data_IF_327358405035
#
_entry.id   IF_327358405035
#
_cell.length_a   1.000
_cell.length_b   1.000
_cell.length_c   1.000
_cell.angle_alpha   90.00
_cell.angle_beta   90.00
_cell.angle_gamma   90.00
#
_symmetry.space_group_name_H-M   'P 1'
#
loop_
_entity.id
_entity.type
_entity.pdbx_description
1 polymer ?
#
# COMPACT_ATOMS: atom_id res chain seq x y z
N UNK A 1 38.61 -41.61 38.24
CA UNK A 1 37.52 -42.38 37.71
C UNK A 1 36.36 -43.27 38.39
N UNK A 2 35.34 -42.10 38.96
CA UNK A 2 34.48 -42.41 40.35
C UNK A 2 33.03 -42.47 39.55
N UNK A 3 32.57 -43.56 40.17
CA UNK A 3 31.00 -43.93 39.23
C UNK A 3 29.94 -43.76 40.71
N UNK A 4 29.29 -43.33 40.64
CA UNK A 4 27.59 -43.59 41.44
C UNK A 4 26.41 -43.39 41.01
N UNK A 5 25.99 -44.35 40.56
CA UNK A 5 24.50 -44.47 40.88
C UNK A 5 22.98 -43.74 40.53
N UNK A 6 22.66 -43.90 39.74
CA UNK A 6 21.04 -43.64 38.93
C UNK A 6 20.14 -43.80 40.52
N UNK A 7 19.37 -42.94 40.48
CA UNK A 7 17.86 -42.78 41.81
C UNK A 7 16.59 -42.35 41.10
N UNK A 8 16.09 -43.37 40.36
CA UNK A 8 14.98 -43.08 39.45
C UNK A 8 13.49 -42.54 40.87
N UNK A 9 13.35 -41.96 40.35
CA UNK A 9 12.06 -41.61 41.48
C UNK A 9 10.69 -41.23 40.75
N UNK A 10 9.30 -42.77 40.50
CA UNK A 10 8.45 -42.72 39.88
C UNK A 10 7.46 -42.29 41.02
N UNK A 11 6.80 -41.32 40.56
CA UNK A 11 5.55 -40.62 41.14
C UNK A 11 4.32 -41.28 40.60
N UNK A 12 3.56 -42.46 40.54
CA UNK A 12 2.19 -42.62 40.02
C UNK A 12 1.48 -42.12 40.82
N UNK A 13 0.42 -40.74 40.58
CA UNK A 13 -0.97 -41.24 41.25
C UNK A 13 -2.10 -40.94 39.68
N UNK A 14 -3.05 -41.99 40.17
CA UNK A 14 -4.18 -42.03 39.35
C UNK A 14 -5.55 -41.10 39.75
N UNK A 15 -5.78 -40.69 38.70
CA UNK A 15 -7.60 -40.86 38.94
C UNK A 15 -8.09 -39.15 38.96
N UNK A 16 -9.46 -38.89 37.72
CA UNK A 16 -10.28 -38.74 38.18
C UNK A 16 -11.20 -38.34 36.56
N UNK A 17 -11.74 -39.46 36.00
CA UNK A 17 -12.56 -38.98 34.69
C UNK A 17 -14.03 -38.33 34.56
N UNK A 18 -14.46 -37.71 33.63
CA UNK A 18 -16.37 -37.57 33.61
C UNK A 18 -16.58 -36.26 33.66
N UNK A 19 -17.04 -34.86 32.68
CA UNK A 19 -17.73 -35.50 31.22
C UNK A 19 -17.65 -34.29 30.21
N UNK A 20 -18.48 -34.27 29.47
CA UNK A 20 -19.12 -33.24 28.29
C UNK A 20 -19.74 -32.49 28.35
N UNK A 21 -19.33 -31.20 28.16
CA UNK A 21 -20.36 -30.45 28.47
C UNK A 21 -21.04 -29.83 26.62
N UNK A 22 -22.06 -30.38 26.77
CA UNK A 22 -23.08 -30.46 25.79
C UNK A 22 -23.42 -29.22 24.97
N UNK A 23 -23.55 -29.16 23.60
CA UNK A 23 -23.88 -27.88 22.75
C UNK A 23 -25.27 -27.59 22.91
N UNK A 24 -25.54 -26.28 23.31
CA UNK A 24 -26.77 -24.93 23.31
C UNK A 24 -27.09 -24.32 21.83
N UNK A 25 -27.61 -24.78 20.95
CA UNK A 25 -28.16 -24.52 20.02
C UNK A 25 -29.29 -23.38 20.12
N UNK A 26 -29.73 -22.24 19.87
CA UNK A 26 -30.71 -21.83 19.89
C UNK A 26 -30.55 -20.48 19.24
N UNK A 27 -31.49 -20.59 17.81
CA UNK A 27 -31.02 -19.50 16.95
C UNK A 27 -32.65 -18.57 17.21
N UNK A 28 -32.50 -17.64 16.56
CA UNK A 28 -33.78 -16.72 16.94
C UNK A 28 -33.33 -15.18 15.85
N UNK A 29 -34.01 -15.82 14.41
CA UNK A 29 -33.93 -14.60 13.65
C UNK A 29 -34.85 -13.54 14.15
N UNK A 30 -34.66 -12.48 13.83
CA UNK A 30 -35.80 -11.29 13.77
C UNK A 30 -35.05 -10.34 12.94
N UNK A 31 -36.02 -10.65 11.69
CA UNK A 31 -35.86 -8.98 10.43
C UNK A 31 -36.47 -7.95 10.64
N UNK A 32 -36.34 -6.59 10.92
CA UNK A 32 -36.46 -5.62 10.89
C UNK A 32 -35.98 -4.90 9.88
N UNK A 33 -37.05 -4.33 8.33
CA UNK A 33 -37.09 -3.70 7.71
C UNK A 33 -37.81 -2.01 7.71
N UNK A 34 -37.32 -1.56 7.02
CA UNK A 34 -37.68 0.03 6.74
C UNK A 34 -37.95 0.56 7.85
N UNK A 35 -37.42 2.24 7.62
CA UNK A 35 -38.56 2.70 6.75
C UNK A 35 -37.61 4.31 6.75
N UNK A 36 -37.37 4.65 4.93
CA UNK A 36 -36.85 5.73 4.44
C UNK A 36 -37.65 7.09 5.23
N UNK A 37 -36.90 8.15 5.96
CA UNK A 37 -37.50 9.35 5.94
C UNK A 37 -36.92 10.36 4.88
N UNK A 38 -37.22 10.75 4.36
CA UNK A 38 -37.50 11.82 2.62
C UNK A 38 -38.48 12.52 3.54
N UNK A 39 -37.96 14.32 4.13
CA UNK A 39 -38.43 15.77 3.79
C UNK A 39 -37.15 16.16 3.85
N UNK A 40 -36.82 17.47 3.42
CA UNK A 40 -37.84 18.87 3.40
C UNK A 40 -37.12 19.67 2.59
N UNK A 41 -37.77 20.26 1.66
CA UNK A 41 -37.61 21.80 0.77
C UNK A 41 -36.91 21.90 0.15
N UNK A 42 -37.02 22.17 -1.41
CA UNK A 42 -37.31 23.09 -1.69
C UNK A 42 -36.79 24.36 -1.87
N UNK A 43 -36.27 25.20 -2.65
CA UNK A 43 -36.40 26.41 -3.39
C UNK A 43 -36.40 26.79 -4.95
N UNK A 44 -37.17 27.20 -5.41
CA UNK A 44 -36.82 27.84 -6.48
C UNK A 44 -36.39 28.95 -6.87
N UNK A 45 -35.70 29.37 -7.68
CA UNK A 45 -35.34 30.30 -8.78
C UNK A 45 -35.52 29.83 -9.89
N UNK A 46 -36.48 30.69 -10.01
CA UNK A 46 -37.13 31.15 -12.23
C UNK A 46 -35.84 32.32 -12.43
N UNK A 47 -34.80 32.46 -13.35
CA UNK A 47 -34.85 33.62 -13.91
C UNK A 47 -34.40 33.52 -15.72
N UNK A 48 -35.56 33.65 -16.30
CA UNK A 48 -35.82 34.74 -17.69
C UNK A 48 -34.96 35.56 -18.10
N UNK A 49 -34.29 35.12 -19.58
CA UNK A 49 -34.30 35.88 -20.63
C UNK A 49 -33.31 35.18 -21.85
N UNK A 50 -34.38 35.24 -22.97
CA UNK A 50 -34.82 36.12 -23.91
C UNK A 50 -33.46 36.56 -25.06
N UNK A 51 -33.95 35.64 -26.01
CA UNK A 51 -33.87 36.16 -27.52
C UNK A 51 -32.21 37.61 -28.08
N UNK A 52 -31.87 36.78 -29.06
CA UNK A 52 -31.61 38.07 -30.15
C UNK A 52 -31.30 37.62 -31.47
N UNK A 53 -31.95 37.07 -32.35
CA UNK A 53 -31.40 37.32 -33.80
C UNK A 53 -30.97 38.02 -34.28
N UNK A 54 -29.86 38.13 -34.41
CA UNK A 54 -29.33 39.22 -35.91
C UNK A 54 -28.97 38.53 -37.11
N UNK A 55 -29.62 38.32 -38.43
CA UNK A 55 -29.03 38.34 -39.88
C UNK A 55 -28.49 39.97 -39.84
N UNK A 56 -27.28 39.89 -41.13
CA UNK A 56 -27.29 40.52 -41.92
C UNK A 56 -25.96 40.36 -42.49
N UNK A 57 -26.26 40.84 -44.11
CA UNK A 57 -25.97 40.10 -45.56
C UNK A 57 -24.79 41.28 -45.74
N UNK A 58 -23.98 40.46 -46.73
CA UNK A 58 -22.77 40.52 -47.75
C UNK A 58 -22.41 42.21 -47.63
N UNK A 59 -20.82 42.38 -48.29
CA UNK A 59 -20.70 43.26 -48.74
C UNK A 59 -19.11 42.61 -49.20
N UNK A 60 -19.01 42.20 -50.83
CA UNK A 60 -17.38 42.35 -50.99
C UNK A 60 -16.69 43.98 -51.26
N UNK A 61 -15.35 43.77 -51.05
CA UNK A 61 -14.27 44.52 -51.20
C UNK A 61 -13.29 43.94 -51.75
N UNK A 62 -12.72 43.71 -52.75
CA UNK A 62 -11.63 43.44 -52.94
C UNK A 62 -10.06 44.40 -52.88
N UNK A 63 -9.42 43.95 -52.07
CA UNK A 63 -8.29 45.04 -51.48
C UNK A 63 -6.98 44.20 -51.74
N UNK A 64 -5.88 44.37 -52.72
CA UNK A 64 -4.91 43.23 -53.15
C UNK A 64 -3.46 43.94 -52.31
N UNK A 65 -3.87 43.38 -50.96
CA UNK A 65 -2.36 43.25 -50.11
C UNK A 65 -1.47 42.30 -49.98
N UNK A 66 -0.19 42.31 -50.82
CA UNK A 66 0.42 41.21 -50.82
C UNK A 66 1.20 41.06 -49.23
N UNK A 67 1.13 39.81 -48.52
CA UNK A 67 1.30 39.89 -47.15
C UNK A 67 2.43 38.74 -47.34
N UNK A 68 4.06 39.09 -47.31
CA UNK A 68 4.36 38.31 -47.24
C UNK A 68 4.59 36.95 -45.85
N UNK A 69 4.34 35.63 -46.18
CA UNK A 69 4.18 35.16 -45.25
C UNK A 69 5.18 34.66 -44.57
N UNK A 70 5.21 34.96 -43.49
CA UNK A 70 6.58 34.34 -42.57
C UNK A 70 6.35 32.94 -42.55
N UNK A 71 6.81 32.07 -42.47
CA UNK A 71 6.59 30.71 -42.37
C UNK A 71 7.16 30.14 -40.91
N UNK A 72 5.75 30.15 -40.33
CA UNK A 72 5.92 29.98 -38.43
C UNK A 72 6.51 28.49 -38.55
N UNK A 73 8.08 28.87 -38.03
CA UNK A 73 8.49 27.61 -37.47
C UNK A 73 8.12 27.09 -35.98
N UNK A 74 7.23 25.85 -36.67
CA UNK A 74 6.24 25.30 -35.18
C UNK A 74 7.92 24.80 -34.95
N UNK A 75 8.30 25.04 -33.69
CA UNK A 75 8.99 24.34 -32.71
C UNK A 75 8.12 23.34 -31.90
N UNK A 76 8.28 22.03 -32.36
CA UNK A 76 7.43 20.97 -31.60
C UNK A 76 8.04 20.94 -30.52
N UNK A 77 7.81 21.68 -29.38
CA UNK A 77 8.26 20.77 -28.21
C UNK A 77 8.46 19.77 -27.63
N UNK A 78 9.54 18.79 -27.39
CA UNK A 78 9.26 17.43 -27.01
C UNK A 78 8.62 17.14 -25.84
N UNK A 79 7.82 16.00 -25.84
CA UNK A 79 6.53 15.71 -25.38
C UNK A 79 7.29 16.03 -23.65
N UNK A 80 6.64 16.79 -22.79
CA UNK A 80 6.90 16.83 -21.08
C UNK A 80 7.12 15.75 -20.70
N UNK A 81 8.41 14.93 -20.20
CA UNK A 81 8.43 13.55 -19.15
C UNK A 81 7.57 14.01 -18.01
N UNK A 82 6.49 13.01 -17.84
CA UNK A 82 5.63 12.81 -16.89
C UNK A 82 5.84 11.65 -15.87
N UNK A 83 6.64 11.95 -14.83
CA UNK A 83 6.79 11.16 -13.52
C UNK A 83 5.26 9.89 -13.46
N UNK A 84 5.64 8.68 -13.64
CA UNK A 84 4.42 7.83 -14.03
C UNK A 84 4.49 6.93 -12.76
N UNK A 85 3.32 6.75 -11.53
CA UNK A 85 3.11 5.84 -10.88
C UNK A 85 2.83 4.45 -11.31
N UNK A 86 3.66 2.94 -10.89
CA UNK A 86 3.26 1.86 -11.64
C UNK A 86 2.67 1.09 -10.69
N UNK A 87 3.06 1.26 -9.45
CA UNK A 87 2.09 0.34 -8.55
C UNK A 87 0.86 0.51 -8.51
N UNK A 88 -0.21 -0.27 -8.41
CA UNK A 88 -1.75 0.15 -7.83
C UNK A 88 -1.87 -0.34 -6.16
N UNK A 89 -3.00 0.27 -6.16
CA UNK A 89 -3.33 0.59 -4.61
C UNK A 89 -2.41 0.58 -3.61
N UNK A 90 -1.43 1.87 -3.71
CA UNK A 90 -0.44 2.02 -2.80
C UNK A 90 -0.48 1.85 -1.15
N UNK A 91 -2.08 2.71 -1.26
CA UNK A 91 -2.58 2.84 0.65
C UNK A 91 -3.75 2.15 1.00
N UNK A 92 -3.89 0.92 -0.11
CA UNK A 92 -4.45 -0.50 0.68
C UNK A 92 -5.90 -0.50 0.59
N UNK A 93 -6.81 1.02 0.35
CA UNK A 93 -7.82 1.45 0.16
C UNK A 93 -8.80 1.23 -0.82
N UNK A 94 -8.03 0.58 -2.12
CA UNK A 94 -9.45 -0.21 -3.21
C UNK A 94 -10.68 -0.60 -2.65
N UNK A 95 -10.40 -1.29 -0.99
CA UNK A 95 -11.29 -2.24 -0.28
C UNK A 95 -10.79 -2.38 0.65
N UNK A 96 -11.79 -2.61 1.82
CA UNK A 96 -11.03 -2.73 3.53
C UNK A 96 -10.92 -4.14 3.49
N UNK A 97 -11.19 -4.93 2.73
CA UNK A 97 -11.17 -6.32 3.52
C UNK A 97 -10.48 -7.50 2.16
N UNK A 98 -9.28 -6.39 1.16
CA UNK A 98 -8.49 -7.00 -0.10
C UNK A 98 -7.17 -5.95 -0.04
N UNK A 99 -6.32 -6.70 0.40
CA UNK A 99 -4.87 -5.99 -0.01
C UNK A 99 -4.67 -6.27 -1.74
N UNK A 100 -5.69 -6.49 -2.71
CA UNK A 100 -5.21 -7.27 -3.52
C UNK A 100 -5.15 -5.56 -4.57
N UNK A 101 -3.97 -5.24 -5.77
CA UNK A 101 -3.71 -6.50 -6.33
C UNK A 101 -2.06 -7.41 -5.50
N UNK A 102 -2.04 -6.53 -4.41
CA UNK A 102 -1.29 -7.40 -3.21
C UNK A 102 -1.36 -8.52 -2.87
N UNK A 103 -0.10 -9.47 -3.10
CA UNK A 103 -0.06 -10.91 -2.66
C UNK A 103 0.78 -10.89 -1.40
N UNK A 104 1.18 -11.96 -0.86
CA UNK A 104 1.66 -12.47 0.32
C UNK A 104 1.19 -12.19 1.64
N UNK A 105 1.61 -11.67 2.99
CA UNK A 105 1.59 -12.04 4.11
C UNK A 105 0.75 -10.37 4.47
N UNK A 106 0.62 -10.31 6.08
CA UNK A 106 0.10 -9.11 5.96
C UNK A 106 -1.47 -9.05 5.84
N UNK A 107 -2.23 -8.34 6.87
CA UNK A 107 -3.59 -7.93 6.71
C UNK A 107 -3.94 -6.73 6.58
N UNK A 108 -4.94 -6.12 6.22
CA UNK A 108 -5.76 -4.96 6.13
C UNK A 108 -5.67 -4.44 7.77
N UNK A 109 -5.26 -3.27 8.19
CA UNK A 109 -5.85 -2.71 9.23
C UNK A 109 -6.36 -1.30 9.04
N UNK A 110 -7.44 -0.75 9.59
CA UNK A 110 -7.75 0.31 9.68
C UNK A 110 -6.87 1.37 11.31
N UNK A 111 -6.63 0.29 12.01
CA UNK A 111 -6.12 0.87 13.04
C UNK A 111 -4.89 1.50 12.92
N UNK A 112 -4.76 2.96 12.61
CA UNK A 112 -2.88 3.36 12.83
C UNK A 112 -2.94 3.44 11.57
N UNK A 113 -3.44 3.55 10.67
CA UNK A 113 -3.00 3.83 8.92
C UNK A 113 -2.13 5.28 8.67
N UNK A 114 -1.37 5.13 7.92
CA UNK A 114 -0.74 6.19 7.49
C UNK A 114 -1.54 7.35 7.05
N UNK A 115 -2.03 6.98 6.35
CA UNK A 115 -3.14 7.57 4.93
C UNK A 115 -4.38 6.54 5.16
N UNK A 116 -5.33 7.23 5.60
CA UNK A 116 -6.97 6.94 5.89
C UNK A 116 -7.68 6.24 4.64
N UNK A 117 -8.60 5.19 4.47
CA UNK A 117 -8.77 4.29 6.06
C UNK A 117 -7.37 3.12 6.16
N UNK A 118 -6.71 2.66 5.38
CA UNK A 118 -5.95 1.30 5.44
C UNK A 118 -4.88 2.06 5.42
N UNK A 119 -4.12 0.60 6.04
CA UNK A 119 -2.58 -0.14 5.97
C UNK A 119 -2.47 -1.57 6.08
N UNK A 120 -1.57 -1.56 5.62
CA UNK A 120 -0.88 -3.39 5.83
C UNK A 120 -0.36 -3.95 6.99
N UNK A 121 -0.78 -4.86 7.85
CA UNK A 121 -0.17 -5.11 9.44
C UNK A 121 0.37 -6.44 9.02
N UNK A 122 2.01 -6.43 9.60
CA UNK A 122 2.58 -7.38 9.94
C UNK A 122 2.63 -8.15 11.87
N UNK A 123 2.26 -9.10 11.69
CA UNK A 123 2.47 -9.42 13.06
C UNK A 123 3.53 -10.87 13.36
N UNK A 124 4.50 -10.24 14.08
CA UNK A 124 5.50 -11.62 14.29
C UNK A 124 5.09 -12.03 15.44
N UNK A 125 5.24 -13.29 16.08
CA UNK A 125 4.93 -14.06 17.21
C UNK A 125 6.01 -15.53 17.80
N UNK A 126 6.54 -15.28 19.21
CA UNK A 126 7.23 -16.04 19.70
C UNK A 126 8.73 -15.92 19.27
N UNK A 127 9.28 -14.42 19.48
CA UNK A 127 10.21 -13.98 19.52
C UNK A 127 10.85 -13.83 17.79
N UNK A 128 10.14 -14.50 16.92
CA UNK A 128 10.94 -13.87 15.17
C UNK A 128 10.07 -14.13 14.20
N UNK A 129 10.38 -14.72 13.01
CA UNK A 129 9.71 -14.40 11.78
C UNK A 129 9.70 -13.95 10.47
N UNK A 130 9.72 -14.67 9.35
CA UNK A 130 9.18 -13.37 8.13
C UNK A 130 8.21 -13.84 7.67
N UNK A 131 7.93 -12.28 6.78
CA UNK A 131 6.88 -12.02 6.07
C UNK A 131 7.09 -11.08 4.46
N UNK A 132 6.29 -11.47 3.74
CA UNK A 132 6.92 -10.58 2.54
C UNK A 132 5.44 -10.26 2.10
N UNK A 133 5.11 -9.01 1.44
CA UNK A 133 4.33 -8.29 0.62
C UNK A 133 4.60 -8.17 -0.77
N UNK A 134 4.27 -8.40 -1.69
CA UNK A 134 4.36 -7.94 -3.27
C UNK A 134 3.58 -7.65 -4.28
N UNK A 135 3.81 -6.88 -5.30
CA UNK A 135 2.91 -6.79 -6.58
C UNK A 135 3.86 -7.30 -7.76
N UNK A 136 3.09 -7.93 -8.47
CA UNK A 136 3.79 -8.18 -10.41
C UNK A 136 3.57 -6.93 -11.10
N UNK A 137 4.88 -6.44 -11.45
CA UNK A 137 4.52 -5.13 -12.23
C UNK A 137 5.20 -5.69 -13.60
N UNK A 138 5.08 -4.91 -14.77
CA UNK A 138 5.49 -5.21 -16.43
C UNK A 138 6.05 -4.03 -16.78
N UNK A 139 6.92 -4.87 -17.93
CA UNK A 139 7.22 -3.41 -19.02
C UNK A 139 8.10 -1.84 -17.96
N UNK A 140 9.01 -2.59 -17.21
CA UNK A 140 9.83 -1.76 -16.21
C UNK A 140 11.32 -0.62 -17.09
N UNK A 141 11.32 0.33 -17.40
CA UNK A 141 12.11 0.31 -18.17
C UNK A 141 12.87 1.97 -17.77
N UNK A 142 13.70 2.29 -17.45
CA UNK A 142 14.64 3.33 -16.50
C UNK A 142 14.51 3.80 -15.37
N UNK A 143 14.90 4.67 -14.86
CA UNK A 143 14.96 5.52 -13.15
C UNK A 143 13.68 5.20 -12.86
N UNK A 144 13.55 4.90 -11.38
CA UNK A 144 12.19 4.92 -10.47
C UNK A 144 12.49 4.96 -9.20
N UNK A 145 11.81 5.49 -8.86
CA UNK A 145 11.58 5.91 -6.94
C UNK A 145 10.50 5.28 -6.22
N UNK A 146 11.27 4.02 -5.57
CA UNK A 146 10.65 3.47 -4.19
C UNK A 146 10.10 4.30 -2.99
N UNK A 147 8.91 4.47 -3.06
CA UNK A 147 8.69 5.19 -1.60
C UNK A 147 7.80 4.32 -0.57
N UNK A 148 7.66 4.73 0.65
CA UNK A 148 6.78 3.53 1.26
C UNK A 148 7.15 4.39 2.91
N UNK A 149 5.80 3.99 3.64
CA UNK A 149 5.54 4.66 4.82
C UNK A 149 5.92 3.32 5.52
N UNK A 150 6.56 3.26 6.97
CA UNK A 150 6.65 2.19 7.89
C UNK A 150 6.65 2.20 9.72
N UNK A 151 6.15 1.60 10.44
CA UNK A 151 6.14 1.47 11.61
C UNK A 151 6.11 0.54 12.37
N UNK A 152 6.80 0.77 13.47
CA UNK A 152 6.73 -0.69 14.34
C UNK A 152 6.05 0.07 15.63
N UNK A 153 4.63 -0.42 15.90
CA UNK A 153 3.63 0.30 16.44
C UNK A 153 2.93 -0.37 17.84
N UNK A 154 3.65 -1.79 18.28
CA UNK A 154 3.26 -2.85 19.37
C UNK A 154 4.14 -3.86 19.38
N UNK A 155 4.17 -3.97 20.90
CA UNK A 155 4.86 -5.76 20.99
C UNK A 155 4.36 -6.18 22.42
N UNK A 156 4.11 -7.18 22.57
CA UNK A 156 3.68 -7.80 24.00
C UNK A 156 5.09 -8.88 24.27
N UNK A 157 5.55 -8.56 25.70
CA UNK A 157 6.30 -9.24 26.80
C UNK A 157 7.50 -8.76 25.91
N UNK A 158 7.96 -7.83 25.36
CA UNK A 158 9.12 -6.99 24.80
C UNK A 158 10.41 -7.15 26.05
N UNK A 159 10.85 -7.97 26.06
CA UNK A 159 12.25 -8.48 27.21
C UNK A 159 13.61 -7.65 26.58
N UNK A 160 14.40 -8.33 26.45
CA UNK A 160 15.56 -7.37 26.09
C UNK A 160 15.97 -6.76 24.47
N UNK A 161 14.85 -6.84 24.08
CA UNK A 161 14.42 -6.09 22.53
C UNK A 161 14.04 -6.98 21.72
N UNK A 162 14.18 -6.31 20.48
CA UNK A 162 13.81 -7.15 19.30
C UNK A 162 15.19 -6.23 17.78
N UNK A 163 15.23 -6.85 16.85
CA UNK A 163 15.75 -6.49 15.84
C UNK A 163 15.18 -7.00 14.61
N UNK A 164 14.67 -6.00 13.48
CA UNK A 164 14.09 -6.47 12.54
C UNK A 164 14.77 -5.95 11.06
N UNK A 165 14.53 -6.24 10.01
CA UNK A 165 14.54 -5.47 8.87
C UNK A 165 13.29 -5.36 7.64
N UNK A 166 13.29 -4.49 7.24
CA UNK A 166 12.31 -4.44 6.11
C UNK A 166 13.10 -4.11 4.79
N UNK A 167 13.34 -5.44 3.79
CA UNK A 167 14.14 -5.09 2.63
C UNK A 167 13.45 -5.37 1.44
N UNK A 168 13.77 -3.73 0.58
CA UNK A 168 12.80 -3.77 -0.76
C UNK A 168 13.14 -4.48 -1.63
N UNK A 169 12.67 -5.52 -2.88
CA UNK A 169 13.30 -5.82 -3.90
C UNK A 169 12.14 -5.35 -5.45
N UNK A 170 13.09 -5.66 -6.25
CA UNK A 170 12.66 -5.45 -7.70
C UNK A 170 13.13 -6.97 -8.30
N UNK A 171 11.94 -7.62 -8.24
CA UNK A 171 12.79 -9.35 -8.92
C UNK A 171 13.75 -9.50 -7.95
N UNK A 172 14.98 -10.00 -8.76
CA UNK A 172 16.09 -10.46 -7.73
C UNK A 172 17.06 -9.26 -7.36
N UNK A 173 16.89 -8.00 -7.84
CA UNK A 173 17.27 -7.18 -7.10
C UNK A 173 17.11 -6.60 -5.66
N UNK A 174 17.80 -6.01 -4.98
CA UNK A 174 17.88 -6.03 -3.40
C UNK A 174 18.38 -4.32 -3.39
N UNK A 175 16.80 -3.71 -2.81
CA UNK A 175 17.63 -2.24 -2.60
C UNK A 175 17.76 -2.24 -1.12
N UNK A 176 19.03 -1.51 -0.69
CA UNK A 176 18.84 -1.23 0.53
C UNK A 176 17.92 -0.95 1.73
N UNK A 177 17.65 -1.74 2.71
CA UNK A 177 16.11 -1.73 3.53
C UNK A 177 16.85 -1.15 4.51
N UNK A 178 16.14 -1.10 5.81
CA UNK A 178 15.92 -0.37 6.90
C UNK A 178 15.61 -1.52 7.92
N UNK A 179 16.25 -0.85 9.15
CA UNK A 179 16.54 -2.33 10.19
C UNK A 179 16.15 -1.37 11.63
N UNK A 180 14.87 -1.51 11.75
CA UNK A 180 14.24 -1.09 13.36
C UNK A 180 14.77 -2.20 14.28
N UNK A 181 15.05 -1.52 15.56
CA UNK A 181 15.27 -2.25 16.65
C UNK A 181 14.51 -1.38 17.72
N UNK A 182 13.39 -1.08 17.34
CA UNK A 182 13.06 -0.32 18.39
C UNK A 182 11.35 0.14 18.01
N UNK A 183 10.44 0.83 18.76
CA UNK A 183 9.33 1.37 18.52
C UNK A 183 9.48 2.77 17.64
N UNK A 184 8.74 2.88 16.60
CA UNK A 184 8.44 4.10 15.86
C UNK A 184 7.28 4.70 15.07
N UNK A 185 7.13 5.58 15.46
CA UNK A 185 5.68 6.01 14.28
C UNK A 185 6.01 5.58 12.61
N UNK A 186 4.66 6.24 12.08
CA UNK A 186 5.40 6.64 11.06
C UNK A 186 6.62 7.00 10.48
N UNK A 187 7.62 6.69 9.65
CA UNK A 187 8.46 6.96 9.26
C UNK A 187 9.00 6.51 7.54
N UNK A 188 8.73 8.06 6.92
CA UNK A 188 8.93 7.73 5.38
C UNK A 188 10.40 7.16 4.91
N UNK A 189 10.61 6.27 4.19
CA UNK A 189 11.69 6.00 3.34
C UNK A 189 11.26 6.13 1.68
N UNK A 190 12.57 6.21 1.33
CA UNK A 190 12.57 6.16 -0.49
C UNK A 190 13.89 5.77 -0.84
N UNK A 191 13.89 5.41 -1.90
CA UNK A 191 14.65 4.53 -2.63
C UNK A 191 14.84 4.76 -4.19
N UNK A 192 16.38 4.63 -4.80
CA UNK A 192 15.86 4.64 -6.22
C UNK A 192 16.39 3.47 -6.64
N UNK A 193 16.03 2.68 -8.04
CA UNK A 193 16.14 1.64 -8.72
C UNK A 193 16.20 1.98 -10.11
N UNK A 194 17.09 0.93 -11.28
CA UNK A 194 16.87 1.57 -12.44
C UNK A 194 17.09 0.22 -13.00
N UNK A 195 16.62 -0.32 -14.05
CA UNK A 195 16.14 -1.15 -14.95
C UNK A 195 18.02 -1.39 -15.98
N UNK A 196 18.60 -0.50 -15.79
CA UNK A 196 19.93 -0.50 -16.39
C UNK A 196 19.57 0.71 -17.95
N UNK A 197 20.13 -0.23 -18.74
CA UNK A 197 19.87 -0.36 -20.76
C UNK A 197 18.75 -1.22 -20.69
N UNK A 198 18.37 -2.12 -20.30
CA UNK A 198 17.07 -3.42 -20.80
C UNK A 198 16.21 -2.62 -19.70
N UNK A 199 15.15 -3.34 -20.83
CA UNK A 199 13.52 -3.24 -20.25
C UNK A 199 13.60 -4.26 -19.24
N UNK A 200 12.80 -4.37 -18.13
CA UNK A 200 12.48 -5.58 -17.28
C UNK A 200 11.43 -5.80 -17.85
N UNK A 201 10.84 -7.11 -18.62
CA UNK A 201 9.26 -7.42 -19.15
C UNK A 201 8.20 -7.66 -18.17
N UNK A 202 8.77 -8.38 -17.07
CA UNK A 202 8.17 -8.64 -15.31
C UNK A 202 9.08 -8.61 -14.30
N UNK A 203 9.11 -8.16 -12.85
CA UNK A 203 9.12 -8.31 -11.97
C UNK A 203 8.49 -8.02 -10.93
N UNK A 204 8.57 -8.72 -9.72
CA UNK A 204 7.83 -8.73 -8.33
C UNK A 204 8.36 -7.47 -7.36
N UNK A 205 7.67 -6.19 -7.22
CA UNK A 205 8.12 -5.29 -6.48
C UNK A 205 7.90 -6.14 -5.33
N UNK A 206 8.67 -5.96 -3.83
CA UNK A 206 8.40 -6.62 -2.42
C UNK A 206 9.12 -5.85 -1.53
N UNK A 207 8.46 -6.04 -0.84
CA UNK A 207 8.86 -5.66 0.38
C UNK A 207 9.08 -7.04 1.36
N UNK A 208 10.76 -7.40 1.86
CA UNK A 208 10.59 -8.46 2.74
C UNK A 208 10.91 -8.19 4.13
N UNK A 209 10.45 -8.63 4.66
CA UNK A 209 10.04 -8.12 6.68
C UNK A 209 10.87 -9.72 7.27
N UNK A 210 11.85 -9.44 8.44
CA UNK A 210 12.39 -10.31 8.95
C UNK A 210 12.42 -9.43 10.37
N UNK A 211 12.19 -10.35 11.34
CA UNK A 211 12.14 -9.67 12.93
C UNK A 211 13.28 -10.85 14.06
N UNK A 212 13.20 -10.67 14.71
CA UNK A 212 14.28 -11.59 15.61
C UNK A 212 13.98 -10.65 17.13
N UNK A 213 14.33 -11.53 18.24
CA UNK A 213 14.16 -10.80 19.51
C UNK A 213 13.69 -11.69 20.65
N UNK A 214 13.73 -10.76 21.90
CA UNK A 214 12.72 -11.44 23.05
C UNK A 214 11.20 -10.63 23.29
N UNK A 215 10.17 -11.32 22.36
CA UNK A 215 9.18 -10.89 22.92
C UNK A 215 8.09 -11.88 22.14
N UNK A 216 6.62 -11.66 22.66
CA UNK A 216 5.61 -13.07 22.20
C UNK A 216 4.67 -12.52 21.12
N UNK A 217 4.69 -11.15 20.98
CA UNK A 217 4.51 -10.65 19.48
C UNK A 217 5.10 -8.98 19.44
N UNK A 218 4.95 -8.93 17.87
CA UNK A 218 5.61 -7.94 17.29
C UNK A 218 4.59 -7.01 16.18
N UNK A 219 4.33 -5.95 16.04
CA UNK A 219 3.38 -5.43 15.10
C UNK A 219 4.22 -4.65 13.88
N UNK A 220 4.35 -4.70 13.27
CA UNK A 220 5.11 -3.59 11.97
C UNK A 220 3.95 -3.32 10.87
N UNK A 221 3.66 -2.11 10.54
CA UNK A 221 2.71 -1.39 9.56
C UNK A 221 3.39 -0.90 8.45
N UNK A 222 3.03 -0.87 7.55
CA UNK A 222 3.71 -0.14 6.25
C UNK A 222 2.35 0.03 5.56
N UNK A 223 2.49 1.11 4.90
CA UNK A 223 1.20 1.90 3.97
C UNK A 223 1.93 2.72 2.83
N UNK A 224 1.78 3.00 2.30
CA UNK A 224 1.30 4.14 0.90
C UNK A 224 2.84 3.90 -0.01
N UNK A 225 2.42 2.42 -0.39
CA UNK A 225 3.90 2.11 -1.35
C UNK A 225 3.30 2.73 -2.89
N UNK A 226 4.34 3.36 -3.46
CA UNK A 226 4.43 3.70 -4.31
C UNK A 226 5.69 3.19 -4.94
N UNK A 227 6.11 3.16 -6.56
CA UNK A 227 7.25 3.07 -7.34
C UNK A 227 6.66 3.89 -8.84
N UNK A 228 7.65 4.98 -8.80
CA UNK A 228 7.16 6.21 -9.66
C UNK A 228 8.70 6.07 -10.72
N UNK A 229 8.18 5.99 -12.14
CA UNK A 229 9.23 5.68 -12.54
C UNK A 229 9.36 7.71 -12.97
N UNK A 230 11.02 7.68 -12.85
CA UNK A 230 11.43 8.81 -13.00
C UNK A 230 11.55 9.88 -13.99
N UNK A 231 11.52 11.47 -14.50
CA UNK A 231 11.72 11.79 -15.58
C UNK A 231 13.82 12.06 -16.13
N UNK A 232 13.81 11.86 -16.73
CA UNK A 232 15.51 12.50 -17.19
C UNK A 232 16.34 11.48 -16.77
N UNK A 233 17.78 11.86 -16.85
CA UNK A 233 19.32 11.67 -16.57
C UNK A 233 19.28 12.18 -15.10
N UNK A 234 18.55 11.26 -13.75
CA UNK A 234 19.10 11.78 -12.63
C UNK A 234 20.05 11.57 -12.52
N UNK A 235 21.28 12.89 -12.83
CA UNK A 235 22.42 12.47 -12.10
C UNK A 235 22.81 12.14 -10.77
N UNK A 236 23.54 11.00 -10.59
CA UNK A 236 23.94 10.45 -9.45
C UNK A 236 23.95 11.45 -8.34
#
# INVERSE_FOLDING_TARGET
>A
MVRYSVLAVAFAILGAEAGPCRPTTVTSVAEASSTIASDTTVTSLATTATTTLVETTSTVLEETTSTAVAESTTTTEAPACVETQVVVNPGFDDNGNSKSPWFGDGSITTNGANTFPNAISFVFSNGGGNAQISQTLTNLEGNYRLSYNWGVFSGVNVGAGFGCSITPKIGNDIILGVYPDGYTGWTAESKTWSSGSNAVAQADLSLVLACSGEYDQLTINIDDITFTKLCGPQAS
#
